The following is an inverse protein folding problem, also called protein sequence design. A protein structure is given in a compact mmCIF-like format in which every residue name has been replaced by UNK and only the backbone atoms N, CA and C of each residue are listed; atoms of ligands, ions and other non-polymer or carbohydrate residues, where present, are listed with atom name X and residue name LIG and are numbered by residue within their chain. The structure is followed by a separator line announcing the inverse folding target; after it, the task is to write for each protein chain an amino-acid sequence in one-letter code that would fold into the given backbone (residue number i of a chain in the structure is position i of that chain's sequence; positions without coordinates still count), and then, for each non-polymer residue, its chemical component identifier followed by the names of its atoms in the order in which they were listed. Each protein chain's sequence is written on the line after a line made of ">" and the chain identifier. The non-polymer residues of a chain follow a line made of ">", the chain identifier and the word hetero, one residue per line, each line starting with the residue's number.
data_IF_545710829949
#
_entry.id   IF_545710829949
#
_cell.length_a   1.000
_cell.length_b   1.000
_cell.length_c   1.000
_cell.angle_alpha   90.00
_cell.angle_beta   90.00
_cell.angle_gamma   90.00
#
_symmetry.space_group_name_H-M   'P 1'
#
loop_
_entity.id
_entity.type
_entity.pdbx_description
1 polymer ?
#
# COMPACT_ATOMS: atom_id res chain seq x y z
N UNK A 1 -2.39 2.87 -23.45
CA UNK A 1 -1.45 3.20 -22.01
C UNK A 1 -1.95 3.31 -21.02
N UNK A 2 -2.48 2.31 -19.90
CA UNK A 2 -4.11 3.19 -19.21
C UNK A 2 -3.73 4.03 -18.29
N UNK A 3 -4.71 4.56 -18.21
CA UNK A 3 -4.79 5.41 -17.56
C UNK A 3 -5.15 5.65 -16.08
N UNK A 4 -3.63 5.88 -15.20
CA UNK A 4 -3.90 5.47 -13.78
C UNK A 4 -4.12 6.88 -13.19
N UNK A 5 -5.08 6.95 -12.08
CA UNK A 5 -5.34 8.05 -11.09
C UNK A 5 -4.87 7.85 -9.50
N UNK A 6 -4.84 8.54 -8.90
CA UNK A 6 -4.60 8.07 -7.73
C UNK A 6 -5.85 9.12 -6.69
N UNK A 7 -6.75 8.12 -6.00
CA UNK A 7 -7.73 9.43 -5.40
C UNK A 7 -7.81 9.11 -3.98
N UNK A 8 -8.76 10.24 -2.78
CA UNK A 8 -8.82 10.10 -1.71
C UNK A 8 -9.72 8.67 -1.09
N UNK A 9 -9.22 7.62 -0.39
CA UNK A 9 -9.73 7.27 -0.14
C UNK A 9 -11.38 7.45 0.86
N UNK A 10 -12.46 6.41 0.32
CA UNK A 10 -13.63 6.75 0.54
C UNK A 10 -14.56 5.60 1.24
N UNK A 11 -15.47 5.09 2.43
CA UNK A 11 -16.38 4.31 2.43
C UNK A 11 -16.72 3.18 1.35
N UNK A 12 -16.42 3.97 0.02
CA UNK A 12 -16.63 2.60 -0.97
C UNK A 12 -15.46 1.68 -1.36
N UNK A 13 -14.30 2.34 -0.91
CA UNK A 13 -13.58 1.56 -1.11
C UNK A 13 -12.74 0.87 0.25
N UNK A 14 -13.50 0.83 1.42
CA UNK A 14 -12.63 0.21 2.51
C UNK A 14 -12.79 -1.28 2.32
N UNK A 15 -13.60 -1.75 1.89
CA UNK A 15 -13.73 -3.60 1.45
C UNK A 15 -13.10 -3.75 0.34
N UNK A 16 -12.61 -3.02 -0.33
CA UNK A 16 -11.63 -2.98 -1.43
C UNK A 16 -10.05 -3.51 -0.98
N UNK A 17 -10.04 -2.27 0.16
CA UNK A 17 -8.62 -2.47 0.64
C UNK A 17 -8.46 -3.56 1.96
N UNK A 18 -9.78 -3.97 2.29
CA UNK A 18 -9.98 -5.30 3.48
C UNK A 18 -9.83 -6.66 2.42
N UNK A 19 -10.15 -6.64 1.45
CA UNK A 19 -10.02 -7.97 0.95
C UNK A 19 -8.42 -7.80 0.04
N UNK A 20 -8.16 -7.10 -0.09
CA UNK A 20 -6.38 -6.75 -0.57
C UNK A 20 -5.74 -7.00 0.44
N UNK A 21 -5.98 -6.34 1.72
CA UNK A 21 -5.20 -7.14 2.54
C UNK A 21 -4.95 -8.59 3.15
N UNK A 22 -6.26 -8.70 3.06
CA UNK A 22 -6.90 -10.40 3.37
C UNK A 22 -6.35 -11.27 2.00
N UNK A 23 -5.72 -10.71 0.39
CA UNK A 23 -5.67 -11.48 -0.20
C UNK A 23 -4.55 -12.55 0.20
N UNK A 24 -4.68 -13.77 -0.33
CA UNK A 24 -3.28 -14.57 0.46
C UNK A 24 -2.04 -14.42 -0.26
N UNK A 25 -2.28 -14.06 -2.06
CA UNK A 25 -0.97 -13.64 -2.92
C UNK A 25 -0.67 -12.61 -2.58
N UNK A 26 -1.02 -11.96 -1.83
CA UNK A 26 -0.24 -10.35 -1.56
C UNK A 26 -0.02 -10.07 0.30
N UNK A 27 -0.49 -11.18 0.98
CA UNK A 27 -0.50 -11.13 2.51
C UNK A 27 0.80 -11.22 2.95
N UNK A 28 1.32 -12.18 2.60
CA UNK A 28 2.63 -12.52 3.00
C UNK A 28 3.75 -11.17 3.16
N UNK A 29 3.74 -10.06 1.88
CA UNK A 29 4.21 -8.90 2.51
C UNK A 29 4.07 -8.12 3.31
N UNK A 30 2.94 -8.21 4.18
CA UNK A 30 2.84 -7.54 5.36
C UNK A 30 3.30 -7.71 6.69
N UNK A 31 3.75 -7.03 7.07
CA UNK A 31 4.04 -7.25 8.73
C UNK A 31 3.16 -8.06 9.70
N UNK A 32 1.61 -7.78 9.65
CA UNK A 32 0.81 -8.26 10.37
C UNK A 32 0.10 -9.06 9.42
N UNK A 33 -0.33 -10.34 9.75
CA UNK A 33 -0.76 -11.54 8.99
C UNK A 33 -1.84 -11.92 9.35
N UNK A 34 -2.93 -10.74 10.27
CA UNK A 34 -4.33 -11.62 10.50
C UNK A 34 -5.28 -11.21 9.35
N UNK A 35 -6.37 -11.98 9.47
CA UNK A 35 -7.40 -11.96 8.74
C UNK A 35 -8.47 -11.05 9.28
N UNK A 36 -8.76 -9.71 8.40
CA UNK A 36 -9.24 -8.43 8.56
C UNK A 36 -10.66 -8.77 8.47
N UNK A 37 -11.94 -8.82 9.69
CA UNK A 37 -13.06 -8.42 9.62
C UNK A 37 -13.89 -7.11 9.13
N UNK A 38 -14.70 -7.22 8.32
CA UNK A 38 -15.59 -5.67 7.98
C UNK A 38 -15.53 -4.91 8.90
N UNK A 39 -15.68 -5.11 10.56
CA UNK A 39 -15.98 -4.58 11.69
C UNK A 39 -14.00 -3.62 11.68
N UNK A 40 -13.74 -4.68 11.73
CA UNK A 40 -12.47 -4.01 12.24
C UNK A 40 -11.54 -3.10 10.96
N UNK A 41 -12.00 -3.94 9.95
CA UNK A 41 -11.90 -2.44 8.84
C UNK A 41 -12.16 -1.29 8.94
N UNK A 42 -13.38 -1.21 9.47
CA UNK A 42 -14.29 -0.18 9.10
C UNK A 42 -13.84 0.94 10.63
N UNK A 43 -13.51 -0.01 11.82
CA UNK A 43 -13.14 0.95 12.55
C UNK A 43 -11.43 1.86 12.86
N UNK A 44 -11.11 0.85 11.43
CA UNK A 44 -9.43 1.06 11.57
C UNK A 44 -9.63 2.11 10.83
N UNK A 45 -10.50 2.52 9.74
CA UNK A 45 -10.68 3.35 8.67
C UNK A 45 -11.53 4.53 9.02
N UNK A 46 -12.38 4.80 10.19
CA UNK A 46 -12.59 5.79 10.60
C UNK A 46 -11.66 6.58 11.24
N UNK A 47 -11.10 5.42 11.99
CA UNK A 47 -9.34 6.53 12.82
C UNK A 47 -8.29 7.06 11.52
N UNK A 48 -8.33 6.25 10.52
CA UNK A 48 -7.06 6.46 9.30
C UNK A 48 -6.88 6.95 7.85
N UNK A 49 -8.49 6.52 7.88
CA UNK A 49 -9.06 6.22 6.52
C UNK A 49 -8.43 7.66 5.42
N UNK A 50 -8.94 8.72 5.83
CA UNK A 50 -8.01 9.96 5.38
C UNK A 50 -6.37 9.83 5.06
N UNK A 51 -5.66 8.99 5.70
CA UNK A 51 -4.29 8.58 5.88
C UNK A 51 -4.56 7.67 4.35
N UNK A 52 -5.41 7.40 3.47
CA UNK A 52 -5.36 6.59 2.54
C UNK A 52 -5.25 6.99 1.41
N UNK A 53 -5.29 6.66 0.01
CA UNK A 53 -5.65 6.84 -1.36
C UNK A 53 -5.36 5.17 -2.15
N UNK A 54 -6.88 5.53 -3.33
CA UNK A 54 -6.91 4.22 -3.98
C UNK A 54 -6.39 4.45 -5.43
N UNK A 55 -5.75 3.48 -6.17
CA UNK A 55 -5.51 3.82 -7.36
C UNK A 55 -6.38 2.98 -8.10
N UNK A 56 -6.93 3.87 -8.99
CA UNK A 56 -7.86 3.20 -10.41
C UNK A 56 -6.94 3.26 -11.54
N UNK A 57 -7.06 2.11 -11.81
CA UNK A 57 -6.39 1.80 -13.66
C UNK A 57 -7.67 1.79 -14.53
N UNK A 58 -7.91 2.57 -15.05
CA UNK A 58 -8.94 2.69 -16.38
C UNK A 58 -10.51 2.69 -15.33
N UNK A 59 -10.54 3.03 -14.32
CA UNK A 59 -11.66 3.65 -13.46
C UNK A 59 -11.89 2.69 -12.37
N UNK A 60 -10.75 1.19 -12.75
CA UNK A 60 -11.07 0.17 -11.62
C UNK A 60 -10.03 -0.05 -10.66
N UNK A 61 -10.11 -0.27 -9.08
CA UNK A 61 -9.52 -0.37 -8.26
C UNK A 61 -8.39 -1.21 -8.60
N UNK A 62 -7.02 -0.78 -8.49
CA UNK A 62 -5.81 -1.19 -8.88
C UNK A 62 -4.80 -1.97 -7.53
N UNK A 63 -5.27 -1.16 -6.40
CA UNK A 63 -4.14 -1.16 -5.41
C UNK A 63 -4.41 0.17 -4.62
N UNK A 64 -4.02 0.18 -3.44
CA UNK A 64 -4.26 1.53 -2.49
C UNK A 64 -2.88 1.81 -2.11
N UNK A 65 -2.51 3.14 -1.68
CA UNK A 65 -1.36 3.25 -0.85
C UNK A 65 -2.17 4.57 0.08
N UNK A 66 -1.08 4.52 1.55
CA UNK A 66 -1.48 5.25 2.48
C UNK A 66 -0.58 5.42 3.47
N UNK A 67 -0.11 6.81 4.03
CA UNK A 67 0.91 6.59 5.35
C UNK A 67 0.71 7.16 6.51
N UNK A 68 0.90 6.82 7.27
CA UNK A 68 0.52 6.18 9.08
C UNK A 68 1.76 6.33 9.58
N UNK A 69 2.06 7.07 10.59
CA UNK A 69 3.46 7.06 11.33
C UNK A 69 4.90 7.97 10.60
N UNK A 70 4.68 8.46 9.42
CA UNK A 70 5.49 8.36 8.35
C UNK A 70 5.74 7.58 8.10
N UNK A 71 5.34 6.36 8.10
CA UNK A 71 5.57 4.20 7.38
C UNK A 71 4.52 4.42 5.80
N UNK A 72 5.30 4.62 5.10
CA UNK A 72 4.38 4.14 3.85
C UNK A 72 3.76 2.41 3.34
N UNK A 73 2.73 2.26 3.68
CA UNK A 73 1.58 1.39 3.41
C UNK A 73 1.43 1.26 1.81
N UNK A 74 2.01 0.33 1.08
CA UNK A 74 0.84 -0.19 -0.02
C UNK A 74 1.32 -1.38 -0.52
N UNK A 75 0.12 -1.75 -1.43
CA UNK A 75 -0.12 -2.89 -1.92
C UNK A 75 -0.92 -2.43 -3.63
N UNK A 76 -0.58 -3.26 -4.12
CA UNK A 76 -0.89 -3.32 -5.41
C UNK A 76 -1.45 -4.61 -6.01
N UNK A 77 -2.72 -4.61 -6.50
CA UNK A 77 -4.01 -5.67 -6.95
C UNK A 77 -3.16 -6.76 -7.21
N UNK A 78 -3.26 -7.77 -7.17
CA UNK A 78 -2.68 -9.13 -8.17
C UNK A 78 -2.34 -9.29 -9.47
N UNK A 79 -3.64 -8.89 -10.08
CA UNK A 79 -3.80 -8.48 -11.47
C UNK A 79 -3.56 -7.18 -12.25
N UNK A 80 -2.80 -6.38 -11.48
CA UNK A 80 -2.06 -5.70 -11.66
C UNK A 80 -0.79 -5.13 -11.48
N UNK A 81 -0.64 -6.26 -10.79
CA UNK A 81 1.04 -6.40 -10.88
C UNK A 81 1.91 -6.48 -12.23
N UNK A 82 3.03 -5.63 -11.96
CA UNK A 82 4.00 -5.65 -12.64
C UNK A 82 4.07 -4.85 -14.17
N UNK A 83 2.73 -3.92 -14.08
CA UNK A 83 2.60 -2.78 -14.94
C UNK A 83 2.01 -1.54 -14.74
N UNK A 84 3.38 -1.01 -13.53
CA UNK A 84 3.62 0.46 -13.26
C UNK A 84 3.21 0.97 -12.00
N UNK A 85 1.76 -0.13 -11.70
CA UNK A 85 0.90 0.46 -10.99
C UNK A 85 1.60 0.76 -9.30
N UNK A 86 2.42 -0.04 -8.48
CA UNK A 86 2.74 -0.02 -7.67
C UNK A 86 3.79 1.44 -7.42
N UNK A 87 4.59 1.64 -8.85
CA UNK A 87 5.51 2.68 -8.48
C UNK A 87 4.56 4.21 -8.76
N UNK A 88 3.73 4.28 -9.76
CA UNK A 88 2.62 4.94 -9.94
C UNK A 88 2.35 5.88 -8.10
N UNK A 89 1.61 4.82 -7.61
CA UNK A 89 1.30 4.86 -6.49
C UNK A 89 2.59 5.57 -5.45
N UNK A 90 3.12 4.89 -4.86
CA UNK A 90 4.55 5.05 -4.31
C UNK A 90 5.14 6.85 -4.97
N UNK A 91 5.05 6.95 -6.29
CA UNK A 91 5.64 8.67 -6.64
C UNK A 91 4.78 9.51 -6.01
N UNK A 92 3.29 8.94 -6.37
CA UNK A 92 2.24 10.30 -6.45
C UNK A 92 1.89 10.28 -4.41
N UNK A 93 2.28 9.38 -3.73
CA UNK A 93 1.88 9.52 -2.61
C UNK A 93 3.22 10.25 -2.05
N UNK A 94 4.20 9.97 -2.57
CA UNK A 94 5.81 11.18 -2.25
C UNK A 94 5.48 12.64 -2.12
N UNK A 95 4.62 12.66 -3.04
CA UNK A 95 4.09 14.54 -3.57
C UNK A 95 3.53 15.21 -2.58
N UNK A 96 2.80 14.62 -1.60
CA UNK A 96 1.69 14.68 -0.63
C UNK A 96 2.48 14.63 1.17
N UNK A 97 3.64 13.65 0.99
CA UNK A 97 4.34 13.01 2.20
C UNK A 97 5.90 13.25 1.95
N UNK A 98 6.40 13.82 1.67
CA UNK A 98 7.55 13.85 1.09
C UNK A 98 8.90 12.98 2.34
N UNK A 99 8.42 13.39 3.46
CA UNK A 99 9.12 12.75 4.52
C UNK A 99 8.74 11.30 4.88
N UNK A 100 7.72 10.67 4.15
CA UNK A 100 7.49 9.23 4.62
C UNK A 100 8.33 8.31 3.71
N UNK A 101 8.74 7.24 4.85
CA UNK A 101 9.45 6.06 4.59
C UNK A 101 9.06 4.51 4.67
N UNK A 102 9.50 3.92 4.04
CA UNK A 102 8.80 2.20 4.20
C UNK A 102 9.46 1.52 4.86
N UNK A 103 9.04 0.69 5.54
CA UNK A 103 9.62 -0.61 6.27
C UNK A 103 9.31 -1.97 5.35
N UNK A 104 10.37 -3.18 5.25
CA UNK A 104 9.87 -3.83 4.55
C UNK A 104 10.83 -4.80 4.78
N UNK A 105 9.98 -6.16 4.80
CA UNK A 105 10.53 -7.08 5.43
C UNK A 105 11.34 -8.05 4.40
N UNK A 106 12.18 -8.30 5.03
CA UNK A 106 13.57 -8.99 4.38
C UNK A 106 13.65 -9.63 2.90
N UNK A 107 12.17 -10.34 3.27
CA UNK A 107 11.92 -11.30 2.17
C UNK A 107 10.88 -11.10 1.47
N UNK A 108 10.85 -9.54 1.37
CA UNK A 108 9.51 -9.19 0.38
C UNK A 108 9.83 -7.97 -0.96
N UNK A 109 10.92 -9.54 -1.18
CA UNK A 109 11.84 -8.63 -2.71
C UNK A 109 11.17 -7.86 -3.82
N UNK A 110 10.06 -8.36 -4.05
CA UNK A 110 8.79 -7.19 -4.62
C UNK A 110 8.64 -6.09 -4.59
N UNK A 111 8.47 -5.46 -2.62
CA UNK A 111 8.08 -4.42 -2.60
C UNK A 111 9.75 -3.80 -2.37
N UNK A 112 10.65 -4.27 -1.89
CA UNK A 112 12.27 -3.71 -2.40
C UNK A 112 12.34 -3.70 -3.40
N UNK A 113 12.18 -3.94 -4.36
CA UNK A 113 12.22 -3.47 -6.30
C UNK A 113 11.40 -2.72 -6.47
N UNK A 114 10.58 -2.53 -5.75
CA UNK A 114 9.66 -1.21 -5.96
C UNK A 114 10.00 0.01 -5.58
N UNK A 115 10.31 -0.34 -4.01
CA UNK A 115 11.00 1.08 -3.39
C UNK A 115 12.01 1.65 -4.32
N UNK A 116 12.94 0.73 -4.49
CA UNK A 116 14.20 0.96 -5.37
C UNK A 116 14.07 1.65 -6.48
N UNK A 117 12.74 1.49 -7.56
CA UNK A 117 13.01 1.73 -8.69
C UNK A 117 11.91 3.54 -8.22
N UNK A 118 11.43 3.12 -7.27
CA UNK A 118 10.68 5.02 -7.06
C UNK A 118 11.38 5.64 -6.79
N UNK A 119 13.42 5.36 -6.16
CA UNK A 119 14.30 6.38 -6.16
C UNK A 119 14.55 6.14 -4.40
N UNK A 120 13.75 5.32 -3.76
CA UNK A 120 14.25 5.20 -2.29
C UNK A 120 15.92 4.70 -2.34
N UNK A 121 16.29 4.71 -1.20
CA UNK A 121 17.42 3.67 -0.56
C UNK A 121 17.59 3.45 0.14
N UNK A 122 18.15 2.65 0.94
CA UNK A 122 18.38 1.99 2.08
C UNK A 122 19.59 2.83 2.93
N UNK A 123 18.45 3.55 4.38
CA UNK A 123 19.10 3.80 5.27
C UNK A 123 19.58 3.16 6.75
N UNK A 124 18.94 2.35 6.85
CA UNK A 124 19.19 1.68 8.54
C UNK A 124 18.37 0.05 7.91
N UNK A 125 18.66 -0.83 9.46
CA UNK A 125 17.94 -2.32 9.38
C UNK A 125 17.25 -1.69 10.52
N UNK A 126 15.90 -2.31 10.68
CA UNK A 126 15.36 -2.55 11.87
C UNK A 126 16.09 -4.11 12.54
N UNK A 127 15.80 -4.39 13.52
CA UNK A 127 16.54 -5.58 14.66
C UNK A 127 15.23 -5.76 15.54
N UNK A 128 14.90 -6.50 16.01
CA UNK A 128 14.00 -7.32 16.43
C UNK A 128 14.61 -8.52 17.38
N UNK A 129 14.03 -8.55 18.02
CA UNK A 129 14.61 -9.71 19.14
C UNK A 129 13.51 -10.78 19.15
N UNK A 130 13.73 -12.18 18.58
CA UNK A 130 12.96 -13.13 19.39
C UNK A 130 12.43 -13.23 20.46
#
# INVERSE_FOLDING_TARGET
>A
MHRLKLVPNTHAYYDFIRMLRNDPRVQHGFIQQTQITPEEQHAYMEKYGDCYYVCLCDDQPAGYVGVIDHDIRVATHPDYQKKGVGKFMVQEIMKIFPDAYAKIKVENEASFKLFMKAGFKVKYYILEKE
#
